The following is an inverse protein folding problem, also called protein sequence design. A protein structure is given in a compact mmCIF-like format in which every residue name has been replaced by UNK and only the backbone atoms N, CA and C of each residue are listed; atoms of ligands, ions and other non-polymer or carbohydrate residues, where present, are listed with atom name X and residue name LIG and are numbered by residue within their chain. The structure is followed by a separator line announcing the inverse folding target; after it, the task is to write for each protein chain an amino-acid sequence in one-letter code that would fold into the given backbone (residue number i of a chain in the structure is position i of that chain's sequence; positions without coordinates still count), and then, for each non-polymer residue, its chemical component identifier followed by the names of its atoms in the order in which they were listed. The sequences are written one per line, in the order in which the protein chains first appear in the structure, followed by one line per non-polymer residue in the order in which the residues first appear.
data_IF_765838123428
#
_entry.id   IF_765838123428
#
_cell.length_a   1.000
_cell.length_b   1.000
_cell.length_c   1.000
_cell.angle_alpha   90.00
_cell.angle_beta   90.00
_cell.angle_gamma   90.00
#
_symmetry.space_group_name_H-M   'P 1'
#
loop_
_entity.id
_entity.type
_entity.pdbx_description
1 polymer ?
#
# COMPACT_ATOMS: atom_id res chain seq x y z
N UNK A 1 -27.38 26.30 15.10
CA UNK A 1 -26.69 25.00 15.87
C UNK A 1 -25.58 24.29 14.05
N UNK A 2 -24.73 24.96 14.24
CA UNK A 2 -23.82 24.62 13.00
C UNK A 2 -23.21 23.12 13.55
N UNK A 3 -23.53 22.03 13.08
CA UNK A 3 -22.90 20.51 13.05
C UNK A 3 -21.50 21.16 12.15
N UNK A 4 -20.33 21.30 13.02
CA UNK A 4 -19.16 21.47 12.53
C UNK A 4 -19.07 19.91 11.72
N UNK A 5 -19.12 20.05 10.69
CA UNK A 5 -18.22 18.82 9.74
C UNK A 5 -16.79 18.19 10.32
N UNK A 6 -17.16 17.18 11.22
CA UNK A 6 -15.81 16.64 11.50
C UNK A 6 -15.04 16.27 10.33
N UNK A 7 -14.62 16.48 9.60
CA UNK A 7 -14.07 16.02 8.36
C UNK A 7 -12.88 14.79 9.23
N UNK A 8 -13.14 13.25 8.72
CA UNK A 8 -12.69 12.62 8.84
C UNK A 8 -10.90 12.40 8.25
N UNK A 9 -10.08 12.47 9.19
CA UNK A 9 -8.68 12.66 8.50
C UNK A 9 -8.69 11.34 8.35
N UNK A 10 -7.52 10.78 7.34
CA UNK A 10 -6.94 9.07 7.05
C UNK A 10 -6.78 8.75 8.56
N UNK A 11 -5.71 9.33 9.22
CA UNK A 11 -5.67 8.67 10.29
C UNK A 11 -6.39 7.71 11.70
N UNK A 12 -8.18 8.65 11.27
CA UNK A 12 -8.74 8.45 12.08
C UNK A 12 -9.76 7.05 11.26
N UNK A 13 -9.59 7.33 10.04
CA UNK A 13 -10.16 5.87 9.38
C UNK A 13 -9.48 4.69 9.49
N UNK A 14 -7.96 4.69 9.47
CA UNK A 14 -7.61 3.73 9.99
C UNK A 14 -6.94 3.30 11.47
N UNK A 15 -7.55 4.27 12.17
CA UNK A 15 -8.37 3.98 13.22
C UNK A 15 -9.20 3.21 13.93
N UNK A 16 -10.40 3.57 12.97
CA UNK A 16 -11.64 2.84 12.98
C UNK A 16 -11.59 1.29 12.36
N UNK A 17 -10.33 1.21 10.99
CA UNK A 17 -9.79 0.08 10.90
C UNK A 17 -9.30 -0.53 11.65
N UNK A 18 -8.36 -0.63 12.40
CA UNK A 18 -7.82 -1.38 13.53
C UNK A 18 -8.86 -1.66 14.51
N UNK A 19 -9.59 -0.69 15.07
CA UNK A 19 -10.61 -1.29 16.31
C UNK A 19 -11.39 -1.84 15.86
N UNK A 20 -12.22 -2.10 14.40
CA UNK A 20 -13.27 -3.15 14.16
C UNK A 20 -12.05 -4.73 13.51
N UNK A 21 -10.82 -4.72 14.08
CA UNK A 21 -10.49 -5.73 13.75
C UNK A 21 -9.98 -6.13 15.83
N UNK A 22 -10.38 -5.82 16.03
CA UNK A 22 -10.46 -6.19 18.05
C UNK A 22 -8.55 -6.15 18.17
N UNK A 23 -8.26 -5.23 17.64
CA UNK A 23 -6.33 -5.19 17.66
C UNK A 23 -5.96 -3.62 18.34
N UNK A 24 -4.97 -4.29 18.81
CA UNK A 24 -4.33 -3.33 19.76
C UNK A 24 -3.19 -2.69 18.82
N UNK A 25 -2.88 -1.29 19.19
CA UNK A 25 -1.99 -0.65 18.06
C UNK A 25 -0.78 -1.80 17.93
N UNK A 26 0.08 -2.00 18.79
CA UNK A 26 1.25 -2.84 18.49
C UNK A 26 0.67 -3.60 17.63
N UNK A 27 0.10 -4.70 17.61
CA UNK A 27 -0.68 -5.79 17.20
C UNK A 27 -0.80 -5.81 15.59
N UNK A 28 -1.99 -3.97 15.70
CA UNK A 28 -2.06 -3.61 14.30
C UNK A 28 -0.65 -3.42 13.20
N UNK A 29 0.27 -2.42 13.63
CA UNK A 29 1.37 -1.97 13.38
C UNK A 29 1.85 -3.61 13.02
N UNK A 30 2.50 -4.59 13.35
CA UNK A 30 3.32 -5.81 13.23
C UNK A 30 2.35 -6.41 12.60
N UNK A 31 1.05 -6.57 11.76
CA UNK A 31 0.10 -7.01 11.39
C UNK A 31 0.16 -6.83 9.72
N UNK A 32 0.44 -5.16 9.67
CA UNK A 32 0.33 -4.69 8.57
C UNK A 32 1.53 -3.94 7.84
N UNK A 33 3.17 -4.48 8.87
CA UNK A 33 4.19 -4.59 8.98
C UNK A 33 4.80 -3.02 8.63
N UNK A 34 4.22 -2.20 9.43
CA UNK A 34 5.09 -1.38 9.62
C UNK A 34 5.27 -0.90 11.53
N UNK A 35 6.44 -0.25 12.04
CA UNK A 35 6.99 0.00 12.73
C UNK A 35 5.90 0.75 14.29
N UNK A 36 5.45 0.36 15.45
CA UNK A 36 5.01 0.49 15.99
C UNK A 36 5.09 2.11 16.39
N UNK A 37 6.24 2.65 16.27
CA UNK A 37 6.36 4.07 16.47
C UNK A 37 6.22 4.50 15.50
N UNK A 38 5.90 4.26 13.99
CA UNK A 38 5.56 5.21 12.53
C UNK A 38 3.99 5.03 12.72
N UNK A 39 2.96 4.03 13.66
CA UNK A 39 1.86 4.43 13.43
C UNK A 39 1.15 5.45 14.79
N UNK A 40 2.02 5.03 16.09
CA UNK A 40 1.95 6.04 16.83
C UNK A 40 1.92 7.59 16.16
N UNK A 41 3.37 7.60 15.62
CA UNK A 41 3.16 8.97 15.09
C UNK A 41 2.32 9.48 14.55
N UNK A 42 1.54 8.49 13.54
CA UNK A 42 0.49 8.86 12.55
C UNK A 42 -0.45 9.37 13.46
N UNK A 43 -1.03 8.31 14.56
CA UNK A 43 -2.44 8.69 15.21
C UNK A 43 -2.09 10.27 16.35
N UNK A 44 -0.84 10.54 16.40
CA UNK A 44 -0.76 11.15 17.45
C UNK A 44 -0.68 12.68 16.52
N UNK A 45 -0.81 12.71 15.03
CA UNK A 45 -1.07 13.53 14.33
C UNK A 45 0.81 14.07 14.14
N UNK A 46 1.68 13.67 14.33
CA UNK A 46 2.82 14.08 14.02
C UNK A 46 3.47 13.95 12.43
N UNK A 47 2.57 12.76 12.30
CA UNK A 47 2.79 12.70 10.98
C UNK A 47 1.90 11.95 10.00
N UNK A 48 1.82 12.57 8.86
CA UNK A 48 0.59 11.65 7.73
C UNK A 48 1.09 10.39 7.36
N UNK A 49 0.13 9.84 7.04
CA UNK A 49 -0.13 8.23 6.57
C UNK A 49 0.84 9.03 5.05
N UNK A 50 1.65 7.17 5.13
CA UNK A 50 2.34 7.57 3.66
C UNK A 50 1.69 6.83 2.42
N UNK A 51 2.22 6.79 1.19
CA UNK A 51 1.77 5.42 0.23
C UNK A 51 2.41 4.15 0.84
N UNK A 52 3.13 4.01 1.60
CA UNK A 52 3.61 2.53 2.44
C UNK A 52 2.54 1.82 2.85
N UNK A 53 2.24 3.46 3.80
CA UNK A 53 0.94 2.82 4.76
C UNK A 53 -0.18 1.94 4.38
N UNK A 54 -0.52 2.76 3.08
CA UNK A 54 -1.69 2.48 2.53
C UNK A 54 -1.60 1.18 1.66
N UNK A 55 -0.45 0.83 1.40
CA UNK A 55 -0.16 -0.77 0.52
C UNK A 55 -0.24 -1.46 1.23
N UNK A 56 0.59 -1.15 2.19
CA UNK A 56 0.62 -2.35 3.57
C UNK A 56 -0.86 -2.53 4.01
N UNK A 57 -1.66 -1.60 4.59
CA UNK A 57 -2.97 -1.88 4.77
C UNK A 57 -3.62 -2.33 3.69
N UNK A 58 -4.14 -2.05 2.04
CA UNK A 58 -4.46 -2.69 1.30
C UNK A 58 -3.82 -4.37 0.96
N UNK A 59 -2.48 -4.73 1.30
CA UNK A 59 -2.36 -6.00 1.28
C UNK A 59 -2.59 -7.10 2.44
N UNK A 60 -3.25 -6.27 3.42
CA UNK A 60 -3.89 -7.34 4.21
C UNK A 60 -5.44 -6.94 4.29
N UNK A 61 -5.48 -6.23 3.93
CA UNK A 61 -7.12 -6.05 4.20
C UNK A 61 -7.57 -5.90 2.13
N UNK A 62 -7.65 -6.96 1.14
CA UNK A 62 -7.79 -6.85 -0.40
C UNK A 62 -9.02 -6.23 -0.45
N UNK A 63 -10.42 -6.49 0.26
CA UNK A 63 -11.35 -6.27 0.65
C UNK A 63 -11.69 -4.55 0.72
N UNK A 64 -10.84 -3.84 1.59
CA UNK A 64 -11.26 -2.39 1.87
C UNK A 64 -11.27 -1.32 0.61
N UNK A 65 -12.13 -0.74 0.24
CA UNK A 65 -12.55 0.68 -0.50
C UNK A 65 -11.58 1.36 0.50
N UNK A 66 -10.46 1.36 -1.00
CA UNK A 66 -9.55 2.47 -1.58
C UNK A 66 -9.61 4.33 -1.08
N UNK A 67 -11.15 4.06 -2.00
CA UNK A 67 -11.46 5.45 -1.74
C UNK A 67 -12.35 5.88 -0.11
N UNK A 68 -12.92 4.64 0.78
CA UNK A 68 -12.77 5.10 2.39
C UNK A 68 -12.20 5.33 2.67
N UNK A 69 -10.33 4.90 2.48
CA UNK A 69 -9.41 5.01 3.33
C UNK A 69 -8.94 6.16 3.09
N UNK A 70 -9.11 6.31 1.35
CA UNK A 70 -8.14 7.93 0.86
C UNK A 70 -8.94 9.26 1.40
N UNK A 71 -10.45 9.11 0.78
CA UNK A 71 -11.64 10.34 1.24
C UNK A 71 -12.84 10.20 1.68
N UNK A 72 -12.92 9.37 2.52
CA UNK A 72 -13.96 8.66 3.52
C UNK A 72 -15.32 8.38 2.75
N UNK A 73 -15.38 8.22 1.59
CA UNK A 73 -16.21 7.74 0.74
C UNK A 73 -16.60 6.55 1.42
N UNK A 74 -18.00 6.08 1.97
CA UNK A 74 -18.54 4.74 2.30
C UNK A 74 -19.28 4.05 1.28
N UNK A 75 -19.22 3.01 0.88
CA UNK A 75 -18.89 1.56 2.23
C UNK A 75 -17.35 1.54 2.64
N UNK A 76 -16.60 1.08 3.82
CA UNK A 76 -15.39 1.03 4.25
C UNK A 76 -15.11 -0.79 3.81
N UNK A 77 -15.94 -1.44 3.09
CA UNK A 77 -15.87 -2.70 1.89
C UNK A 77 -16.44 -2.57 1.04
N UNK A 78 -15.71 -3.39 0.21
CA UNK A 78 -16.19 -3.35 -1.24
C UNK A 78 -17.20 -4.29 -1.35
N UNK A 79 -17.28 -4.89 -0.49
CA UNK A 79 -17.82 -6.50 -0.49
C UNK A 79 -19.72 -5.92 -0.02
N UNK A 80 -19.86 -4.70 0.61
CA UNK A 80 -20.92 -4.64 1.57
C UNK A 80 -21.76 -3.37 0.47
N UNK A 81 -21.27 -3.61 -0.62
CA UNK A 81 -22.12 -2.53 -2.07
C UNK A 81 -23.03 -3.44 -2.83
N UNK A 82 -23.22 -5.23 -2.81
CA UNK A 82 -23.67 -6.21 -3.69
C UNK A 82 -24.91 -6.56 -2.61
N UNK A 83 -25.64 -6.24 -1.45
CA UNK A 83 -26.48 -6.29 -1.06
C UNK A 83 -27.87 -4.96 -0.55
N UNK A 84 -27.94 -4.53 -1.56
CA UNK A 84 -28.41 -2.83 -1.36
C UNK A 84 -28.93 -2.54 -3.03
N UNK A 85 -29.10 -3.49 -3.94
CA UNK A 85 -29.35 -3.46 -4.85
C UNK A 85 -30.16 -4.82 -5.62
N UNK A 86 -30.70 -5.06 -5.36
CA UNK A 86 -31.97 -6.28 -5.69
C UNK A 86 -33.21 -6.11 -5.57
N UNK A 87 -33.81 -5.05 -6.98
CA UNK A 87 -35.88 -5.54 -7.43
C UNK A 87 -35.22 -5.56 -8.31
N UNK A 88 -35.35 -6.90 -9.11
CA UNK A 88 -35.57 -7.38 -10.02
C UNK A 88 -37.09 -6.70 -10.87
N UNK A 89 -36.41 -6.15 -12.65
CA UNK A 89 -37.12 -6.47 -13.54
C UNK A 89 -36.00 -7.20 -14.54
N UNK A 90 -36.46 -8.33 -14.69
CA UNK A 90 -36.17 -9.09 -15.98
C UNK A 90 -37.25 -8.96 -16.89
N UNK A 91 -36.92 -8.19 -18.65
CA UNK A 91 -36.71 -9.12 -19.14
C UNK A 91 -36.39 -8.00 -20.75
N UNK A 92 -36.19 -9.29 -21.88
CA UNK A 92 -35.79 -9.13 -23.51
C UNK A 92 -34.03 -8.98 -23.28
N UNK A 93 -33.59 -9.71 -23.64
CA UNK A 93 -32.57 -9.94 -24.49
C UNK A 93 -32.86 -9.95 -26.02
N UNK A 94 -32.50 -8.91 -26.94
CA UNK A 94 -32.56 -9.90 -28.30
C UNK A 94 -30.62 -10.09 -28.49
N UNK A 95 -30.00 -10.69 -28.80
CA UNK A 95 -29.71 -11.40 -30.10
C UNK A 95 -29.06 -10.56 -30.77
N UNK A 96 -27.45 -11.11 -30.58
CA UNK A 96 -26.32 -11.46 -31.85
C UNK A 96 -25.95 -9.70 -32.51
N UNK A 97 -24.85 -9.58 -31.65
CA UNK A 97 -23.49 -8.99 -32.84
C UNK A 97 -22.39 -9.45 -32.51
N UNK A 98 -22.39 -10.33 -33.34
CA UNK A 98 -20.58 -10.73 -33.86
C UNK A 98 -20.22 -9.36 -34.51
N UNK A 99 -19.43 -9.11 -34.44
CA UNK A 99 -18.49 -7.58 -34.69
C UNK A 99 -17.19 -8.11 -35.19
N UNK A 100 -16.83 -9.56 -34.58
CA UNK A 100 -15.50 -9.55 -34.75
C UNK A 100 -15.35 -10.54 -35.92
N UNK A 101 -15.39 -10.58 -37.31
CA UNK A 101 -15.40 -11.13 -38.69
C UNK A 101 -14.78 -10.70 -39.37
N UNK A 102 -13.98 -10.16 -39.93
CA UNK A 102 -13.42 -9.56 -41.21
C UNK A 102 -11.69 -9.32 -41.25
N UNK A 103 -11.07 -10.47 -41.02
CA UNK A 103 -9.79 -10.38 -41.18
C UNK A 103 -9.28 -11.39 -42.24
N UNK A 104 -9.09 -10.70 -43.87
CA UNK A 104 -8.46 -11.08 -44.78
C UNK A 104 -7.21 -11.80 -44.38
N UNK A 105 -6.93 -13.50 -44.91
CA UNK A 105 -5.33 -14.07 -45.32
C UNK A 105 -4.97 -13.64 -45.98
N UNK A 106 -3.69 -12.84 -46.20
CA UNK A 106 -2.66 -12.92 -47.23
C UNK A 106 -1.67 -13.52 -46.97
N UNK A 107 -1.25 -14.49 -47.73
CA UNK A 107 -0.16 -15.67 -48.00
C UNK A 107 1.45 -15.27 -47.85
N UNK A 108 1.97 -16.31 -47.25
CA UNK A 108 3.15 -15.89 -47.39
C UNK A 108 3.89 -16.20 -48.72
N UNK A 109 5.23 -15.38 -48.87
CA UNK A 109 5.93 -16.36 -49.61
C UNK A 109 7.36 -16.00 -49.42
N UNK A 110 8.15 -16.64 -49.57
CA UNK A 110 9.05 -17.31 -49.25
C UNK A 110 10.65 -16.90 -49.91
N UNK A 111 11.39 -17.32 -48.64
CA UNK A 111 12.83 -17.03 -49.27
C UNK A 111 13.27 -16.71 -50.30
N UNK A 112 14.48 -15.34 -50.08
CA UNK A 112 15.84 -15.54 -50.60
C UNK A 112 17.35 -15.40 -49.83
N UNK A 113 17.80 -15.75 -50.02
CA UNK A 113 19.20 -15.78 -49.34
C UNK A 113 20.26 -15.86 -50.49
N UNK A 114 21.78 -15.19 -49.11
CA UNK A 114 22.77 -15.79 -50.30
C UNK A 114 22.92 -13.94 -50.38
N UNK A 115 24.36 -12.98 -50.24
CA UNK A 115 25.25 -13.81 -49.69
C UNK A 115 26.07 -12.22 -49.38
N UNK A 116 27.07 -12.30 -48.33
CA UNK A 116 28.26 -11.60 -47.95
C UNK A 116 28.30 -9.76 -47.80
N UNK A 117 28.86 -9.03 -46.91
CA UNK A 117 30.31 -9.15 -46.81
C UNK A 117 30.41 -8.16 -45.64
N UNK A 118 31.35 -8.06 -44.66
CA UNK A 118 31.77 -8.06 -43.67
C UNK A 118 31.94 -6.18 -43.09
N UNK A 119 31.74 -5.99 -41.91
CA UNK A 119 32.43 -5.22 -41.30
C UNK A 119 32.77 -5.34 -39.98
N UNK A 120 33.40 -5.86 -39.17
CA UNK A 120 33.68 -5.69 -37.77
C UNK A 120 33.73 -3.80 -37.18
N UNK A 121 32.93 -3.72 -35.94
CA UNK A 121 33.13 -2.80 -34.53
C UNK A 121 32.54 -3.63 -33.77
N UNK A 122 33.18 -3.45 -32.70
CA UNK A 122 33.59 -3.77 -31.13
C UNK A 122 32.42 -3.63 -30.25
N UNK A 123 32.10 -4.60 -29.09
CA UNK A 123 31.22 -4.51 -28.45
C UNK A 123 31.31 -3.23 -27.10
N UNK A 124 29.96 -2.70 -26.87
CA UNK A 124 30.09 -1.70 -25.43
C UNK A 124 29.19 -2.90 -24.66
N UNK A 125 29.91 -2.79 -23.74
CA UNK A 125 29.72 -3.75 -22.06
C UNK A 125 28.44 -2.98 -21.97
N UNK A 126 27.52 -3.15 -21.50
CA UNK A 126 26.25 -2.84 -21.09
C UNK A 126 26.32 -2.76 -19.38
N UNK A 127 26.68 -1.47 -18.55
CA UNK A 127 26.91 -0.78 -17.86
C UNK A 127 25.64 -1.83 -16.73
N UNK A 128 26.35 -2.63 -15.60
CA UNK A 128 25.41 -3.27 -14.55
C UNK A 128 25.57 -2.21 -13.38
N UNK A 129 24.59 -1.48 -13.16
CA UNK A 129 23.87 -0.44 -11.99
C UNK A 129 24.55 -1.10 -11.02
N UNK A 130 25.92 -0.73 -10.15
CA UNK A 130 26.22 -1.62 -8.82
C UNK A 130 25.34 -0.34 -8.01
N UNK A 131 24.41 -0.63 -7.22
CA UNK A 131 23.77 -0.30 -6.36
C UNK A 131 24.62 -0.40 -5.18
N UNK A 132 25.61 0.65 -4.92
CA UNK A 132 26.67 0.26 -4.26
C UNK A 132 26.11 1.41 -2.48
N UNK A 133 25.29 0.30 -2.29
CA UNK A 133 25.24 0.18 -0.58
C UNK A 133 26.22 1.24 0.17
N UNK A 134 25.83 2.46 0.49
CA UNK A 134 27.39 3.05 1.24
C UNK A 134 26.53 2.46 2.61
N UNK A 135 27.18 2.26 3.39
CA UNK A 135 27.56 1.54 4.57
C UNK A 135 27.42 3.15 5.23
N UNK A 136 26.38 3.37 5.97
CA UNK A 136 26.56 4.62 6.54
C UNK A 136 26.58 3.46 8.56
N UNK A 137 28.42 3.67 8.78
CA UNK A 137 28.23 2.83 9.35
C UNK A 137 27.15 3.97 11.05
N UNK A 138 26.00 3.64 11.16
CA UNK A 138 25.35 4.27 11.95
C UNK A 138 25.85 4.29 13.57
N UNK A 139 26.47 5.58 14.08
CA UNK A 139 27.24 5.11 15.10
C UNK A 139 26.20 4.25 16.20
N UNK A 140 27.13 3.24 16.90
CA UNK A 140 26.20 2.53 17.59
C UNK A 140 25.22 3.56 18.47
N UNK A 141 24.32 3.51 19.20
CA UNK A 141 23.67 3.85 20.32
C UNK A 141 23.99 3.46 21.41
N UNK A 142 24.46 4.10 22.56
CA UNK A 142 24.50 3.78 23.69
C UNK A 142 23.61 4.03 24.74
N UNK A 143 22.50 3.25 25.67
CA UNK A 143 21.51 4.11 26.50
C UNK A 143 22.34 4.88 27.41
N UNK A 144 22.08 5.98 27.48
CA UNK A 144 22.18 7.00 28.84
C UNK A 144 21.94 6.86 29.69
N UNK A 145 19.87 6.74 29.59
CA UNK A 145 19.22 6.89 30.54
C UNK A 145 18.54 6.47 30.41
N UNK A 146 17.40 5.08 31.54
CA UNK A 146 15.63 4.98 31.35
C UNK A 146 15.26 5.40 32.38
N UNK A 147 14.06 5.92 32.09
CA UNK A 147 13.47 6.56 32.97
C UNK A 147 11.36 5.82 33.05
N UNK A 148 11.53 5.27 34.08
CA UNK A 148 9.95 4.81 34.27
C UNK A 148 9.22 5.43 34.86
N UNK A 149 8.41 5.23 34.01
CA UNK A 149 7.14 6.18 34.92
C UNK A 149 5.72 4.87 35.86
N UNK A 150 5.58 5.49 37.39
CA UNK A 150 3.86 4.72 37.33
C UNK A 150 2.87 5.29 37.28
N UNK A 151 1.75 4.61 37.81
CA UNK A 151 0.51 5.10 37.54
C UNK A 151 0.35 6.08 39.14
N UNK A 152 1.00 5.85 40.08
CA UNK A 152 0.97 7.21 41.15
C UNK A 152 2.10 8.09 41.11
N UNK A 153 1.76 8.30 39.39
CA UNK A 153 2.89 9.81 39.02
C UNK A 153 4.36 9.71 39.71
N UNK A 154 4.75 8.80 39.89
CA UNK A 154 6.33 8.67 40.47
C UNK A 154 7.51 7.83 39.64
N UNK A 155 8.65 7.85 39.19
CA UNK A 155 9.45 7.32 38.56
C UNK A 155 10.96 6.73 39.00
N UNK A 156 11.40 5.67 38.32
CA UNK A 156 12.74 5.49 38.53
C UNK A 156 13.55 5.79 37.42
N UNK A 157 14.70 6.55 37.93
CA UNK A 157 15.74 6.60 36.77
C UNK A 157 17.17 5.47 37.08
N UNK A 158 17.70 4.73 36.12
CA UNK A 158 17.84 4.08 35.68
C UNK A 158 19.75 4.70 34.70
N UNK A 159 20.94 5.00 35.13
CA UNK A 159 21.95 5.10 34.15
C UNK A 159 22.87 3.46 34.79
N UNK A 160 23.34 3.70 33.17
CA UNK A 160 24.44 2.28 32.98
C UNK A 160 25.71 2.72 34.39
N UNK A 161 26.31 2.00 34.81
CA UNK A 161 27.34 1.85 36.02
C UNK A 161 28.67 1.83 34.70
N UNK A 162 29.40 2.98 34.81
CA UNK A 162 30.53 2.98 34.48
C UNK A 162 31.40 1.82 34.35
#
# INVERSE_FOLDING_TARGET
MGRIWYRQLMKDRIKRLMESQHMTQQTFADFIGISSASLSSIFNGRTKPTLNTVEAIKGKFPKISLDWLMYGTEPMFNDEATEAKNESNMDALPTNLNLFNDIPPAPSVSSINESQNSRNVSPQTKDIIKTEVKYIDKPQRNITEIRIFFDDQTWETFVPKK
#
